data_IF_403241869267
#
_entry.id   IF_403241869267
#
_cell.length_a   1.000
_cell.length_b   1.000
_cell.length_c   1.000
_cell.angle_alpha   90.00
_cell.angle_beta   90.00
_cell.angle_gamma   90.00
#
_symmetry.space_group_name_H-M   'P 1'
#
loop_
_entity.id
_entity.type
_entity.pdbx_description
1 polymer ?
#
# COMPACT_ATOMS: atom_id res chain seq x y z
N UNK A 1 5.12 1.86 20.26
CA UNK A 1 6.22 2.89 19.84
C UNK A 1 6.08 3.67 21.17
N UNK A 2 5.71 3.55 22.52
CA UNK A 2 6.55 4.93 23.32
C UNK A 2 6.91 6.02 23.46
N UNK A 3 8.04 6.16 23.82
CA UNK A 3 8.19 7.73 23.26
C UNK A 3 8.10 8.45 21.93
N UNK A 4 8.36 7.61 20.74
CA UNK A 4 8.36 7.69 19.67
C UNK A 4 7.22 8.21 19.09
N UNK A 5 6.10 8.07 19.38
CA UNK A 5 4.65 8.57 19.49
C UNK A 5 4.54 9.42 20.62
N UNK A 6 5.67 10.63 20.56
CA UNK A 6 5.83 11.90 20.51
C UNK A 6 4.32 13.20 19.79
N UNK A 7 4.44 14.40 20.39
CA UNK A 7 3.74 15.71 19.09
C UNK A 7 3.94 15.91 18.03
N UNK A 8 5.59 15.68 18.18
CA UNK A 8 6.44 16.04 16.71
C UNK A 8 6.18 15.40 15.76
N UNK A 9 6.04 13.81 16.50
CA UNK A 9 5.14 12.37 15.34
C UNK A 9 4.50 13.17 14.86
N UNK A 10 3.29 13.33 15.83
CA UNK A 10 2.21 13.49 15.21
C UNK A 10 2.45 15.11 14.56
N UNK A 11 2.18 15.54 14.58
CA UNK A 11 2.88 17.16 13.97
C UNK A 11 3.64 16.56 12.23
N UNK A 12 4.61 15.98 12.51
CA UNK A 12 4.96 16.01 11.26
C UNK A 12 4.06 14.71 10.29
N UNK A 13 3.11 13.64 10.81
CA UNK A 13 2.95 12.74 9.56
C UNK A 13 1.76 13.77 9.02
N UNK A 14 0.92 15.04 10.36
CA UNK A 14 0.02 15.58 9.79
C UNK A 14 0.22 16.43 8.69
N UNK A 15 1.40 16.94 8.73
CA UNK A 15 1.69 17.69 7.47
C UNK A 15 2.28 16.74 6.13
N UNK A 16 1.30 15.57 6.05
CA UNK A 16 1.64 14.65 5.16
C UNK A 16 2.75 14.34 4.03
N UNK A 17 3.11 13.82 5.07
CA UNK A 17 4.81 13.70 4.34
C UNK A 17 4.91 12.57 3.12
N UNK A 18 6.18 13.01 2.20
CA UNK A 18 6.09 11.85 0.81
C UNK A 18 6.05 10.82 0.84
N UNK A 19 6.61 9.58 2.45
CA UNK A 19 6.71 8.57 2.37
C UNK A 19 5.40 7.76 2.65
N UNK A 20 4.28 9.01 3.44
CA UNK A 20 2.75 8.75 3.76
C UNK A 20 2.24 8.47 2.45
N UNK A 21 2.08 9.95 1.88
CA UNK A 21 1.40 9.79 -0.17
C UNK A 21 1.86 8.70 -0.51
N UNK A 22 3.46 8.16 -0.87
CA UNK A 22 3.88 7.80 -1.40
C UNK A 22 3.25 5.48 -0.66
N UNK A 23 3.35 5.64 0.46
CA UNK A 23 2.50 4.35 1.28
C UNK A 23 0.58 4.25 0.85
N UNK A 24 -0.05 5.16 0.41
CA UNK A 24 -1.53 5.49 0.48
C UNK A 24 -1.29 5.48 -1.02
N UNK A 25 -0.54 5.57 -1.85
CA UNK A 25 -0.29 5.84 -2.98
C UNK A 25 -0.34 3.70 -3.38
N UNK A 26 0.74 3.29 -3.21
CA UNK A 26 0.67 2.10 -3.26
C UNK A 26 -0.11 1.11 -2.90
N UNK A 27 -0.66 1.61 -1.31
CA UNK A 27 -2.18 1.05 -1.17
C UNK A 27 -3.35 0.93 -1.46
N UNK A 28 -4.06 1.79 -2.35
CA UNK A 28 -4.82 2.16 -3.25
C UNK A 28 -4.84 1.81 -4.44
N UNK A 29 -3.37 1.93 -5.21
CA UNK A 29 -3.57 1.33 -6.47
C UNK A 29 -3.80 0.13 -6.58
N UNK A 30 -3.17 -0.34 -5.49
CA UNK A 30 -2.76 -2.03 -5.82
C UNK A 30 -4.40 -2.72 -5.35
N UNK A 31 -4.64 -2.22 -4.29
CA UNK A 31 -6.08 -2.64 -4.13
C UNK A 31 -7.10 -2.76 -4.98
N UNK A 32 -7.25 -1.22 -5.51
CA UNK A 32 -8.04 -0.68 -7.02
C UNK A 32 -7.68 -1.47 -8.11
N UNK A 33 -6.41 -2.17 -8.29
CA UNK A 33 -5.95 -3.01 -9.68
C UNK A 33 -6.64 -4.64 -9.91
N UNK A 34 -6.57 -4.94 -8.23
CA UNK A 34 -6.82 -6.82 -7.96
C UNK A 34 -8.89 -6.91 -7.66
N UNK A 35 -9.31 -5.46 -7.07
CA UNK A 35 -10.72 -5.67 -6.66
C UNK A 35 -11.36 -4.94 -8.07
N UNK A 36 -10.69 -4.34 -8.99
CA UNK A 36 -11.48 -3.65 -9.88
C UNK A 36 -12.86 -4.96 -10.25
N UNK A 37 -12.67 -5.93 -11.09
CA UNK A 37 -13.55 -6.73 -11.41
C UNK A 37 -14.47 -6.97 -10.16
N UNK A 38 -14.37 -7.23 -9.33
CA UNK A 38 -15.68 -7.73 -8.42
C UNK A 38 -16.06 -6.32 -7.47
N UNK A 39 -15.57 -4.72 -7.76
CA UNK A 39 -16.20 -3.85 -7.55
C UNK A 39 -17.02 -3.40 -7.96
N UNK A 40 -16.70 -4.17 -10.04
CA UNK A 40 -18.24 -3.47 -10.97
C UNK A 40 -19.07 -4.77 -10.98
N UNK A 41 -18.85 -6.06 -10.46
CA UNK A 41 -19.74 -6.55 -10.45
C UNK A 41 -20.77 -6.17 -9.43
N UNK A 42 -20.21 -6.27 -7.98
CA UNK A 42 -21.12 -5.63 -7.32
C UNK A 42 -21.90 -4.24 -7.57
N UNK A 43 -21.58 -3.40 -7.86
CA UNK A 43 -22.36 -2.20 -8.47
C UNK A 43 -21.67 -1.19 -7.32
N UNK A 44 -19.85 -1.43 -6.63
CA UNK A 44 -19.81 -0.36 -5.53
C UNK A 44 -19.50 1.12 -6.64
N UNK A 45 -18.77 2.10 -5.82
CA UNK A 45 -18.59 3.05 -6.05
C UNK A 45 -17.28 3.40 -7.35
N UNK A 46 -16.92 4.17 -8.00
CA UNK A 46 -15.88 4.20 -9.25
C UNK A 46 -14.63 3.80 -8.50
N UNK A 47 -13.77 2.95 -8.48
CA UNK A 47 -12.62 2.99 -8.18
C UNK A 47 -11.84 3.59 -9.08
N UNK A 48 -10.26 4.02 -8.59
CA UNK A 48 -9.30 5.08 -9.33
C UNK A 48 -9.11 4.37 -11.30
N UNK A 49 -9.36 2.73 -10.88
CA UNK A 49 -8.80 2.41 -12.56
C UNK A 49 -10.45 3.12 -13.35
N UNK A 50 -11.24 2.78 -12.55
CA UNK A 50 -13.21 3.53 -13.72
C UNK A 50 -12.85 4.36 -14.06
N UNK A 51 -12.38 5.31 -12.62
CA UNK A 51 -12.40 6.91 -12.82
C UNK A 51 -11.30 7.66 -13.81
N UNK A 52 -10.18 6.76 -13.73
CA UNK A 52 -9.07 7.34 -15.04
C UNK A 52 -9.32 6.79 -16.39
N UNK A 53 -10.02 5.75 -16.14
CA UNK A 53 -10.54 4.93 -17.80
C UNK A 53 -11.30 6.12 -18.27
N UNK A 54 -12.35 6.34 -17.54
CA UNK A 54 -13.43 7.26 -18.02
C UNK A 54 -12.96 9.06 -18.32
N UNK A 55 -12.07 9.49 -17.50
CA UNK A 55 -11.36 10.71 -17.70
C UNK A 55 -10.68 10.88 -19.10
N UNK A 56 -9.54 9.60 -19.28
CA UNK A 56 -8.78 9.42 -20.47
C UNK A 56 -8.91 8.57 -21.64
N UNK A 57 -10.46 7.79 -21.43
CA UNK A 57 -10.92 7.46 -22.60
C UNK A 57 -9.78 6.25 -23.12
N UNK A 58 -9.41 5.73 -22.28
CA UNK A 58 -8.49 5.09 -22.62
C UNK A 58 -8.87 3.43 -22.09
N UNK A 59 -8.09 2.33 -22.41
CA UNK A 59 -7.99 0.93 -21.66
C UNK A 59 -7.89 0.65 -20.60
N UNK A 60 -8.41 -0.70 -19.46
CA UNK A 60 -8.27 -1.04 -18.36
C UNK A 60 -6.87 -1.30 -18.74
N UNK A 61 -6.12 -1.81 -19.45
CA UNK A 61 -4.62 -2.39 -19.65
C UNK A 61 -3.74 -1.19 -19.54
N UNK A 62 -4.14 -0.29 -20.42
CA UNK A 62 -2.83 0.98 -20.60
C UNK A 62 -3.13 1.77 -18.73
N UNK A 63 -4.49 2.25 -18.38
CA UNK A 63 -4.41 2.57 -16.87
C UNK A 63 -3.75 1.65 -16.04
N UNK A 64 -4.10 0.18 -15.95
CA UNK A 64 -3.36 -0.49 -15.15
C UNK A 64 -1.75 -0.76 -15.32
N UNK A 65 -1.04 -0.49 -16.63
CA UNK A 65 0.26 -0.31 -17.07
C UNK A 65 0.76 1.68 -16.33
N UNK A 66 -0.03 2.23 -16.17
CA UNK A 66 0.40 3.81 -15.48
C UNK A 66 0.33 3.01 -14.12
N UNK A 67 -0.71 2.64 -13.51
CA UNK A 67 -0.84 2.12 -12.07
C UNK A 67 0.37 2.00 -11.49
N UNK A 68 1.09 0.53 -12.21
CA UNK A 68 2.43 0.07 -11.81
C UNK A 68 3.52 0.64 -12.13
N UNK A 69 3.51 1.69 -12.64
CA UNK A 69 4.55 2.90 -12.74
C UNK A 69 4.67 3.38 -12.11
N UNK A 70 3.75 3.79 -11.42
CA UNK A 70 3.12 5.14 -10.21
C UNK A 70 3.44 4.37 -8.95
N UNK A 71 2.56 3.31 -8.81
CA UNK A 71 3.28 1.87 -7.59
C UNK A 71 4.88 2.13 -7.67
N UNK A 72 5.62 1.45 -9.05
CA UNK A 72 7.13 1.86 -8.46
C UNK A 72 8.03 2.94 -8.26
N UNK A 73 7.25 4.12 -8.68
CA UNK A 73 7.57 5.54 -8.27
C UNK A 73 7.46 6.15 -6.94
N UNK A 74 6.26 5.25 -6.45
CA UNK A 74 5.97 5.55 -5.02
C UNK A 74 6.81 4.89 -3.93
N UNK A 75 7.12 3.78 -4.62
CA UNK A 75 8.21 2.76 -4.13
C UNK A 75 9.53 3.38 -3.80
N UNK A 76 10.16 4.18 -4.73
CA UNK A 76 11.32 4.89 -4.85
C UNK A 76 11.57 5.83 -3.81
N UNK A 77 10.12 6.97 -3.60
CA UNK A 77 9.76 7.69 -2.74
C UNK A 77 10.24 7.64 -1.24
N UNK A 78 9.56 6.07 -0.59
CA UNK A 78 9.65 5.35 0.32
C UNK A 78 11.41 5.09 0.25
N UNK A 79 11.75 4.28 -0.56
CA UNK A 79 13.20 4.42 -0.42
C UNK A 79 14.31 5.47 -0.48
N UNK A 80 14.08 6.41 -0.71
CA UNK A 80 14.59 7.50 -0.63
C UNK A 80 14.47 8.17 0.89
N UNK A 81 13.25 8.33 1.54
CA UNK A 81 13.08 8.89 2.60
C UNK A 81 13.37 8.32 3.67
N UNK A 82 13.60 6.80 3.77
CA UNK A 82 13.98 5.65 4.71
C UNK A 82 16.00 6.18 4.43
N UNK A 83 16.53 6.07 3.56
CA UNK A 83 17.94 6.84 2.83
C UNK A 83 18.58 7.71 3.20
N UNK A 84 17.40 8.41 3.20
CA UNK A 84 17.85 9.95 3.95
C UNK A 84 16.54 10.61 4.87
N UNK A 85 16.45 10.15 6.21
CA UNK A 85 15.59 10.56 7.18
C UNK A 85 16.13 12.05 7.54
N UNK A 86 15.44 12.70 7.74
CA UNK A 86 15.28 13.71 8.63
C UNK A 86 15.54 13.87 9.79
N UNK A 87 16.34 14.51 10.44
CA UNK A 87 16.93 14.91 11.70
C UNK A 87 15.86 14.80 12.30
N UNK A 88 14.31 15.35 12.05
CA UNK A 88 13.33 15.27 13.25
C UNK A 88 12.69 13.87 13.15
N UNK A 89 12.86 13.38 12.43
CA UNK A 89 11.84 12.02 12.34
C UNK A 89 12.93 10.56 12.19
N UNK A 90 12.44 9.88 13.72
CA UNK A 90 13.34 8.37 14.13
C UNK A 90 12.59 7.30 13.30
N UNK A 91 14.05 6.88 13.28
CA UNK A 91 14.04 5.64 12.02
C UNK A 91 12.89 4.79 12.29
N UNK A 92 12.75 4.47 13.83
CA UNK A 92 11.19 3.51 13.82
C UNK A 92 9.73 3.98 13.03
N UNK A 93 9.54 5.13 13.31
CA UNK A 93 8.57 5.41 12.24
C UNK A 93 8.36 5.07 10.67
N UNK A 94 9.41 5.70 9.97
CA UNK A 94 9.57 5.03 9.29
C UNK A 94 9.70 3.80 8.24
N UNK A 95 10.26 3.17 9.33
CA UNK A 95 9.88 1.79 9.11
C UNK A 95 8.57 0.86 9.36
N UNK A 96 7.81 2.02 10.38
CA UNK A 96 6.40 1.51 10.45
C UNK A 96 5.80 1.50 9.19
N UNK A 97 6.26 2.76 8.66
CA UNK A 97 5.48 2.86 7.05
C UNK A 97 5.94 2.02 6.47
N UNK A 98 7.19 1.92 6.05
CA UNK A 98 7.63 0.77 5.08
C UNK A 98 7.07 -0.32 5.30
N UNK A 99 6.88 -1.05 6.31
CA UNK A 99 6.30 -2.27 6.77
C UNK A 99 4.91 -2.21 6.43
N UNK A 100 4.14 -1.12 6.86
CA UNK A 100 2.40 -1.13 6.47
C UNK A 100 2.67 -1.24 4.47
N UNK A 101 3.41 -0.59 4.12
CA UNK A 101 3.71 -0.63 2.54
C UNK A 101 3.72 -2.03 1.83
N UNK A 102 4.64 -2.67 2.51
CA UNK A 102 5.53 -4.15 2.45
C UNK A 102 4.13 -4.57 2.59
N UNK A 103 3.17 -5.08 3.86
CA UNK A 103 1.66 -5.53 4.26
C UNK A 103 1.26 -5.70 2.98
N UNK A 104 1.01 -4.13 2.43
CA UNK A 104 -0.48 -3.84 1.28
C UNK A 104 0.15 -4.75 0.13
N UNK A 105 1.81 -4.64 -0.23
CA UNK A 105 2.19 -5.29 -1.29
C UNK A 105 1.96 -6.87 -1.28
N UNK A 106 2.43 -7.87 -0.27
CA UNK A 106 1.51 -9.27 -0.11
C UNK A 106 0.31 -9.36 0.03
N UNK A 107 -0.54 -8.31 0.82
CA UNK A 107 -2.15 -8.74 0.97
C UNK A 107 -2.66 -8.75 -0.74
N UNK A 108 -2.24 -7.03 -1.63
CA UNK A 108 -2.77 -6.94 -3.25
C UNK A 108 -2.08 -7.55 -4.25
N UNK A 109 -1.02 -8.66 -3.84
CA UNK A 109 -0.18 -8.89 -5.07
C UNK A 109 -1.03 -9.43 -5.91
N UNK A 110 -1.60 -10.69 -5.70
CA UNK A 110 -2.22 -11.60 -6.71
C UNK A 110 -3.73 -11.26 -6.69
N UNK A 111 -4.42 -11.11 -5.95
CA UNK A 111 -6.32 -10.74 -5.61
C UNK A 111 -5.87 -9.68 -4.50
N UNK A 112 -7.42 -9.06 -4.05
CA UNK A 112 -8.09 -8.81 -2.75
C UNK A 112 -7.74 -9.49 -1.47
N UNK A 113 -6.45 -9.70 -0.51
CA UNK A 113 -6.55 -10.52 0.45
C UNK A 113 -7.21 -10.12 1.69
N UNK A 114 -8.19 -9.10 1.44
CA UNK A 114 -9.23 -9.37 2.42
C UNK A 114 -10.69 -9.45 2.34
N UNK A 115 -10.76 -9.85 1.38
CA UNK A 115 -12.10 -10.16 0.54
C UNK A 115 -11.71 -11.69 0.74
N UNK A 116 -10.57 -12.21 -0.46
CA UNK A 116 -10.45 -13.47 -0.65
C UNK A 116 -8.97 -13.88 0.01
N UNK A 117 -9.54 -14.35 1.39
CA UNK A 117 -8.49 -14.86 2.44
C UNK A 117 -7.15 -16.27 2.06
N UNK A 118 -8.07 -16.89 1.03
CA UNK A 118 -7.46 -17.66 -0.12
C UNK A 118 -5.54 -17.63 -0.45
N UNK A 119 -5.51 -16.09 -0.32
CA UNK A 119 -3.81 -15.97 -0.49
C UNK A 119 -2.84 -15.90 0.54
N UNK A 120 -3.84 -15.46 1.63
CA UNK A 120 -3.60 -15.04 2.95
C UNK A 120 -3.19 -16.58 3.53
N UNK A 121 -4.55 -16.59 3.75
CA UNK A 121 -4.61 -18.56 4.85
C UNK A 121 -3.03 -19.06 5.83
N UNK A 122 -2.49 -19.39 4.19
CA UNK A 122 -0.99 -20.14 4.44
C UNK A 122 -0.23 -19.39 5.28
N UNK A 123 0.33 -17.86 4.28
CA UNK A 123 0.66 -16.96 5.28
C UNK A 123 0.26 -16.87 6.81
N UNK A 124 -0.76 -17.38 7.13
CA UNK A 124 -1.11 -16.65 8.59
C UNK A 124 -0.66 -17.68 9.43
N UNK A 125 -0.86 -19.25 8.70
CA UNK A 125 -0.95 -20.52 9.47
C UNK A 125 0.47 -20.74 9.92
N UNK A 126 1.14 -20.16 8.66
CA UNK A 126 3.17 -20.41 8.53
C UNK A 126 3.56 -19.48 9.66
N UNK A 127 2.89 -18.37 10.13
CA UNK A 127 3.53 -17.52 10.78
C UNK A 127 2.81 -17.30 12.04
N UNK A 128 1.40 -17.91 12.60
CA UNK A 128 0.85 -17.60 13.58
C UNK A 128 0.17 -18.76 14.29
N UNK A 129 0.40 -19.72 13.41
CA UNK A 129 0.11 -21.65 13.81
C UNK A 129 1.14 -22.88 13.82
N UNK A 130 1.59 -22.21 12.99
CA UNK A 130 2.75 -23.98 12.80
C UNK A 130 4.28 -23.24 12.96
N UNK A 131 4.61 -23.95 13.97
CA UNK A 131 6.36 -23.30 14.67
C UNK A 131 7.25 -24.26 13.57
N UNK A 132 8.37 -23.63 13.64
CA UNK A 132 9.53 -23.93 12.71
C UNK A 132 9.94 -24.94 13.61
N UNK A 133 9.77 -26.51 12.68
CA UNK A 133 10.40 -27.48 13.62
C UNK A 133 11.98 -27.20 13.67
N UNK A 134 12.56 -27.49 14.77
CA UNK A 134 14.10 -26.84 15.06
C UNK A 134 15.35 -28.66 14.78
#
# INVERSE_FOLDING_TARGET
MGNIANRQAFDWISNDPDIIKASAIIARLMDDIVSHEFEQEREHVASSVECYMKQHRISKEEVIKLFRKEISNAWKDINQECLKPTAAVPMPLLVCILNLSRAMDVIYKDDDGYTNSHILKDHISSVLLNPVLL
#
